data_IF_099967681034
#
_entry.id   IF_099967681034
#
_cell.length_a   1.000
_cell.length_b   1.000
_cell.length_c   1.000
_cell.angle_alpha   90.00
_cell.angle_beta   90.00
_cell.angle_gamma   90.00
#
_symmetry.space_group_name_H-M   'P 1'
#
loop_
_entity.id
_entity.type
_entity.pdbx_description
1 polymer ?
#
# COMPACT_ATOMS: atom_id res chain seq x y z
N UNK A 1 -37.68 2.62 23.56
CA UNK A 1 -37.13 1.81 23.64
C UNK A 1 -37.06 1.27 22.64
N UNK A 2 -37.59 0.67 21.41
CA UNK A 2 -36.97 0.13 20.68
C UNK A 2 -36.23 0.57 19.60
N UNK A 3 -35.69 2.03 19.84
CA UNK A 3 -35.08 2.71 18.74
C UNK A 3 -33.91 2.92 19.26
N UNK A 4 -33.25 2.62 20.33
CA UNK A 4 -32.00 3.01 20.60
C UNK A 4 -30.94 1.81 20.32
N UNK A 5 -31.94 0.25 20.02
CA UNK A 5 -31.14 -0.94 19.70
C UNK A 5 -30.83 -1.03 18.15
N UNK A 6 -31.24 0.06 17.79
CA UNK A 6 -30.73 -0.11 15.98
C UNK A 6 -29.75 0.46 15.93
N UNK A 7 -29.25 1.42 16.74
CA UNK A 7 -27.86 1.95 16.59
C UNK A 7 -27.09 1.43 16.74
N UNK A 8 -26.77 0.63 17.61
CA UNK A 8 -25.71 0.43 17.92
C UNK A 8 -25.05 -1.46 17.11
N UNK A 9 -26.02 -1.80 16.39
CA UNK A 9 -25.42 -2.80 15.03
C UNK A 9 -24.71 -2.26 14.02
N UNK A 10 -24.88 -0.57 13.92
CA UNK A 10 -24.27 -0.15 12.79
C UNK A 10 -22.64 0.13 13.20
N UNK A 11 -22.56 0.13 14.05
CA UNK A 11 -20.90 0.69 14.62
C UNK A 11 -19.90 -0.36 14.44
N UNK A 12 -20.27 -1.93 14.21
CA UNK A 12 -19.39 -2.91 13.96
C UNK A 12 -18.93 -2.99 12.47
N UNK A 13 -19.34 -2.11 11.37
CA UNK A 13 -18.70 -2.70 10.23
C UNK A 13 -17.65 -1.34 9.52
N UNK A 14 -16.48 -1.10 10.60
CA UNK A 14 -16.13 0.46 10.62
C UNK A 14 -14.55 -0.31 10.46
N UNK A 15 -14.55 -1.30 11.10
CA UNK A 15 -13.26 -1.86 10.83
C UNK A 15 -12.73 -2.77 9.44
N UNK A 16 -13.08 -2.51 8.64
CA UNK A 16 -12.25 -3.29 7.81
C UNK A 16 -11.20 -2.59 6.83
N UNK A 17 -9.86 -2.93 7.10
CA UNK A 17 -8.64 -2.45 6.97
C UNK A 17 -8.53 -2.59 5.55
N UNK A 18 -9.40 -2.93 4.47
CA UNK A 18 -9.13 -3.22 2.92
C UNK A 18 -9.68 -1.74 2.22
N UNK A 19 -9.61 -0.32 2.92
CA UNK A 19 -9.60 1.18 2.03
C UNK A 19 -8.38 1.41 1.80
N UNK A 20 -7.12 1.04 2.65
CA UNK A 20 -5.72 1.11 2.25
C UNK A 20 -5.44 1.01 1.05
N UNK A 21 -6.06 -0.40 0.55
CA UNK A 21 -5.53 -1.05 -0.71
C UNK A 21 -5.77 -0.28 -2.05
N UNK A 22 -7.07 0.27 -1.98
CA UNK A 22 -7.83 1.03 -3.11
C UNK A 22 -7.18 2.67 -3.34
N UNK A 23 -6.60 3.12 -2.13
CA UNK A 23 -6.11 4.28 -2.29
C UNK A 23 -4.51 4.99 -3.14
N UNK A 24 -4.00 3.47 -3.41
CA UNK A 24 -2.67 3.50 -3.99
C UNK A 24 -2.66 3.74 -5.46
N UNK A 25 -1.69 4.44 -5.78
CA UNK A 25 -1.47 5.02 -6.50
C UNK A 25 -0.90 3.83 -8.22
N UNK A 26 -1.05 3.81 -9.41
CA UNK A 26 -1.08 2.85 -10.20
C UNK A 26 0.05 3.60 -10.58
N UNK A 27 1.07 2.67 -10.81
CA UNK A 27 2.71 3.30 -11.52
C UNK A 27 2.96 1.65 -12.54
N UNK A 28 3.69 1.86 -13.84
CA UNK A 28 3.55 0.72 -14.53
C UNK A 28 4.85 0.01 -13.81
N UNK A 29 4.54 -1.61 -13.88
CA UNK A 29 6.03 -2.48 -13.15
C UNK A 29 7.37 -1.83 -13.34
N UNK A 30 7.41 -1.70 -15.04
CA UNK A 30 8.66 -1.00 -15.28
C UNK A 30 9.13 -0.15 -13.99
N UNK A 31 8.56 1.08 -14.16
CA UNK A 31 9.17 2.07 -13.43
C UNK A 31 9.54 1.83 -12.05
N UNK A 32 8.36 1.29 -11.11
CA UNK A 32 8.47 0.62 -10.32
C UNK A 32 10.13 0.06 -9.86
N UNK A 33 10.48 -1.17 -10.52
CA UNK A 33 11.72 -2.22 -10.51
C UNK A 33 12.98 -1.27 -10.90
N UNK A 34 12.89 0.03 -11.78
CA UNK A 34 13.79 1.07 -12.09
C UNK A 34 14.34 1.74 -11.18
N UNK A 35 13.15 1.98 -10.46
CA UNK A 35 13.24 3.33 -9.51
C UNK A 35 12.91 2.86 -8.22
N UNK A 36 12.93 1.21 -7.41
CA UNK A 36 13.11 1.44 -6.34
C UNK A 36 14.20 -0.19 -6.39
N UNK A 37 15.57 0.23 -5.35
CA UNK A 37 16.63 -0.20 -5.05
C UNK A 37 17.03 -0.60 -4.01
N UNK A 38 16.67 -1.75 -3.33
CA UNK A 38 16.97 -2.01 -1.74
C UNK A 38 18.27 -1.88 -1.82
N UNK A 39 18.88 -1.03 -0.44
CA UNK A 39 19.87 -0.92 -0.16
C UNK A 39 20.32 0.60 -0.54
N UNK A 40 19.73 0.92 -1.76
CA UNK A 40 20.04 2.22 -2.45
C UNK A 40 19.26 3.38 -2.64
N UNK A 41 18.21 3.30 -2.76
CA UNK A 41 17.15 4.43 -3.28
C UNK A 41 16.39 4.90 -1.89
N UNK A 42 16.03 6.20 -1.70
CA UNK A 42 15.63 6.48 -0.81
C UNK A 42 14.05 7.25 -0.69
N UNK A 43 13.82 7.53 0.08
CA UNK A 43 12.38 7.83 0.16
C UNK A 43 11.53 8.91 -0.37
N UNK A 44 12.91 9.93 -0.63
CA UNK A 44 12.25 11.33 -0.98
C UNK A 44 12.67 11.11 -2.92
N UNK A 45 13.57 9.79 -3.10
CA UNK A 45 14.10 9.94 -4.45
C UNK A 45 12.30 8.82 -5.13
N UNK A 46 12.07 7.98 -4.22
CA UNK A 46 10.70 7.27 -4.76
C UNK A 46 9.63 7.96 -4.91
N UNK A 47 9.64 9.03 -3.89
CA UNK A 47 8.37 10.26 -4.38
C UNK A 47 8.47 11.29 -4.99
N UNK A 48 9.68 11.38 -5.36
CA UNK A 48 10.19 12.70 -6.28
C UNK A 48 9.37 11.38 -8.24
N UNK A 49 10.44 10.31 -7.65
CA UNK A 49 9.95 9.29 -9.50
C UNK A 49 8.94 8.85 -9.23
N UNK A 50 8.12 8.58 -8.10
CA UNK A 50 6.59 7.74 -8.40
C UNK A 50 5.68 8.87 -8.45
N UNK A 51 5.43 9.86 -7.24
CA UNK A 51 4.81 10.68 -6.44
C UNK A 51 4.40 9.98 -5.34
N UNK A 52 2.99 11.31 -4.88
CA UNK A 52 2.82 9.92 -3.38
C UNK A 52 1.67 8.96 -3.35
N UNK A 53 1.84 8.21 -2.14
CA UNK A 53 1.73 6.33 -1.93
C UNK A 53 0.91 6.46 -0.96
N UNK A 54 -0.09 5.61 -0.92
CA UNK A 54 -0.64 5.04 0.60
C UNK A 54 0.88 4.74 1.74
N UNK A 55 0.86 5.74 2.70
CA UNK A 55 1.77 5.33 3.38
C UNK A 55 1.24 4.43 4.63
N UNK A 56 2.10 3.73 5.34
CA UNK A 56 1.90 3.84 6.95
C UNK A 56 3.48 3.83 7.43
N UNK A 57 3.34 4.88 8.84
CA UNK A 57 4.76 5.19 9.59
C UNK A 57 4.65 4.49 10.55
N UNK A 58 5.60 4.04 11.23
CA UNK A 58 5.94 2.96 12.26
C UNK A 58 6.50 4.02 13.46
N UNK A 59 6.13 3.60 14.48
CA UNK A 59 7.29 4.66 15.84
C UNK A 59 8.10 4.06 15.78
N UNK A 60 9.22 2.84 15.23
CA UNK A 60 10.11 2.62 14.93
C UNK A 60 10.53 2.94 13.72
N UNK A 61 10.12 4.53 13.13
CA UNK A 61 10.76 4.74 12.58
C UNK A 61 10.42 4.60 10.95
N UNK A 62 10.56 3.06 10.79
CA UNK A 62 10.45 2.40 9.77
C UNK A 62 8.72 3.44 9.24
N UNK A 63 9.10 3.07 7.54
CA UNK A 63 7.84 3.20 6.90
C UNK A 63 7.61 2.30 6.21
N UNK A 64 6.35 2.15 5.62
CA UNK A 64 5.72 1.13 4.52
C UNK A 64 4.61 1.88 3.11
N UNK A 65 5.46 1.72 1.87
CA UNK A 65 4.62 2.29 0.96
C UNK A 65 3.84 1.44 0.07
N UNK A 66 2.95 1.61 -0.67
CA UNK A 66 2.15 1.15 -1.13
C UNK A 66 1.91 1.46 -2.58
N UNK A 67 2.46 0.92 -3.78
CA UNK A 67 1.94 1.53 -5.19
C UNK A 67 1.17 0.27 -5.99
N UNK A 68 -0.09 0.27 -6.93
CA UNK A 68 -0.59 -0.56 -7.50
C UNK A 68 0.30 -0.56 -8.99
N UNK A 69 -0.06 -1.86 -9.37
CA UNK A 69 0.59 -1.82 -11.19
C UNK A 69 -0.47 -2.50 -11.75
N UNK A 70 -0.60 -2.32 -13.06
CA UNK A 70 -1.49 -3.36 -14.35
C UNK A 70 -0.61 -4.42 -14.17
N UNK A 71 -1.40 -5.76 -13.84
CA UNK A 71 -0.84 -6.84 -14.15
C UNK A 71 -1.24 -7.72 -15.07
N UNK A 72 -0.78 -8.94 -15.52
CA UNK A 72 -1.33 -9.49 -16.67
C UNK A 72 -2.84 -9.98 -16.16
N UNK A 73 -3.67 -10.22 -17.82
CA UNK A 73 -5.04 -10.06 -17.55
C UNK A 73 -5.85 -9.80 -17.05
N UNK A 74 -5.51 -8.05 -16.99
CA UNK A 74 -6.28 -7.22 -16.31
C UNK A 74 -6.56 -7.62 -14.65
N UNK A 75 -5.39 -8.01 -14.00
CA UNK A 75 -5.59 -7.98 -12.49
C UNK A 75 -4.81 -6.67 -12.42
N UNK A 76 -4.80 -6.90 -11.11
CA UNK A 76 -4.01 -5.68 -10.01
C UNK A 76 -2.77 -6.49 -9.57
N UNK A 77 -1.67 -5.60 -9.55
CA UNK A 77 -0.22 -6.18 -8.41
C UNK A 77 -0.20 -4.79 -7.72
N UNK A 78 0.72 -5.65 -6.44
CA UNK A 78 0.82 -4.34 -5.69
C UNK A 78 2.19 -4.79 -5.41
N UNK A 79 2.71 -3.52 -4.95
CA UNK A 79 4.34 -3.34 -4.83
C UNK A 79 4.45 -2.64 -3.51
N UNK A 80 5.14 -3.23 -2.69
CA UNK A 80 5.51 -2.81 -0.90
C UNK A 80 6.45 -2.46 -1.05
N UNK A 81 6.90 -1.25 -0.39
CA UNK A 81 8.23 -0.82 0.02
C UNK A 81 8.15 -0.66 1.33
N UNK A 82 9.18 -1.21 2.27
CA UNK A 82 9.62 -1.17 3.64
C UNK A 82 10.70 -0.18 3.33
N UNK A 83 10.55 1.32 3.71
CA UNK A 83 11.75 2.20 4.48
C UNK A 83 11.87 2.08 5.93
N UNK A 84 13.37 2.17 5.81
CA UNK A 84 14.31 2.19 7.62
C UNK A 84 13.87 3.53 7.91
N UNK A 85 14.38 3.35 8.88
CA UNK A 85 14.37 4.45 10.39
C UNK A 85 15.37 6.03 9.50
N UNK A 86 16.30 5.24 8.61
CA UNK A 86 17.69 6.27 7.78
C UNK A 86 16.70 6.93 6.41
N UNK A 87 15.35 5.84 6.31
CA UNK A 87 14.81 6.65 5.04
C UNK A 87 15.12 5.94 3.48
N UNK A 88 15.99 4.53 4.11
CA UNK A 88 16.29 3.95 2.52
C UNK A 88 15.50 2.90 2.52
N UNK A 89 15.15 2.35 0.93
CA UNK A 89 14.71 0.80 0.98
C UNK A 89 15.47 -0.08 1.49
N UNK A 90 14.62 -0.27 2.71
CA UNK A 90 14.96 -2.05 3.34
C UNK A 90 14.92 -3.52 2.56
N UNK A 91 13.61 -3.28 2.11
CA UNK A 91 13.07 -4.72 1.29
C UNK A 91 11.69 -4.31 0.33
N UNK A 92 11.38 -4.58 -0.56
CA UNK A 92 10.75 -5.16 -1.71
C UNK A 92 9.86 -6.09 -1.47
N UNK A 93 8.44 -5.90 -2.05
CA UNK A 93 7.47 -7.23 -2.16
C UNK A 93 6.98 -6.79 -3.27
N UNK A 94 6.27 -7.87 -4.17
CA UNK A 94 5.34 -7.62 -5.30
C UNK A 94 4.54 -9.17 -5.85
N UNK A 95 3.73 -9.11 -6.02
CA UNK A 95 2.62 -9.91 -6.05
C UNK A 95 1.36 -9.26 -6.65
N UNK A 96 0.28 -10.05 -7.59
CA UNK A 96 -1.06 -9.93 -7.78
C UNK A 96 -1.90 -10.24 -6.61
N UNK A 97 -2.74 -9.00 -6.60
CA UNK A 97 -3.50 -9.24 -5.33
C UNK A 97 -4.67 -10.54 -5.60
N UNK A 98 -4.11 -10.81 -4.15
CA UNK A 98 -5.48 -12.48 -4.22
C UNK A 98 -6.63 -11.92 -4.58
N UNK A 99 -7.37 -12.32 -5.66
CA UNK A 99 -9.02 -12.15 -5.75
C UNK A 99 -9.33 -13.57 -4.73
N UNK A 100 -9.85 -13.95 -4.29
CA UNK A 100 -10.90 -14.68 -3.60
C UNK A 100 -11.91 -15.07 -4.73
N UNK A 101 -11.82 -16.39 -5.43
CA UNK A 101 -13.13 -16.19 -6.42
C UNK A 101 -14.56 -16.59 -5.50
N UNK A 102 -15.29 -15.61 -5.81
CA UNK A 102 -16.05 -15.45 -4.32
C UNK A 102 -17.66 -16.26 -5.29
#
# INVERSE_FOLDING_TARGET
MKWLSLIILTTLAACSGTRALQASKTVPYATLEQTVQPGSSTREQVRTALGDSTSIRFDSGNEVWMYNYPAAAGAQGEYVILFGGDGVVQKVRSGEVYRVKR
#
